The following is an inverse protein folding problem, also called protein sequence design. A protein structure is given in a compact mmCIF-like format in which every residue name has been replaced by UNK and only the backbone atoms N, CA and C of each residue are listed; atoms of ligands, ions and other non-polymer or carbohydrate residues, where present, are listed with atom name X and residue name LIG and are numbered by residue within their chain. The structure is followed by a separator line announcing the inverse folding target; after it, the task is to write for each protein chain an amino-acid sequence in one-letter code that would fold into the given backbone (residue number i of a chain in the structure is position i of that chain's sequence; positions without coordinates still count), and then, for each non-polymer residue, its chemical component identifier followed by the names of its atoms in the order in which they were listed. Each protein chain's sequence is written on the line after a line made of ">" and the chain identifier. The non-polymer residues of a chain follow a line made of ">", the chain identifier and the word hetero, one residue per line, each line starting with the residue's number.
data_IF_782912382846
#
_entry.id   IF_782912382846
#
_cell.length_a   1.000
_cell.length_b   1.000
_cell.length_c   1.000
_cell.angle_alpha   90.00
_cell.angle_beta   90.00
_cell.angle_gamma   90.00
#
_symmetry.space_group_name_H-M   'P 1'
#
loop_
_entity.id
_entity.type
_entity.pdbx_description
1 polymer ?
#
# COMPACT_ATOMS: atom_id res chain seq x y z
N UNK A 1 -18.88 -22.12 -20.82
CA UNK A 1 -18.67 -20.88 -21.43
C UNK A 1 -19.48 -19.71 -20.72
N UNK A 2 -19.06 -19.24 -20.03
CA UNK A 2 -18.35 -17.72 -19.80
C UNK A 2 -17.68 -17.06 -19.19
N UNK A 3 -16.92 -16.18 -18.98
CA UNK A 3 -15.76 -16.08 -18.97
C UNK A 3 -15.40 -15.54 -16.79
N UNK A 4 -14.17 -16.01 -16.86
CA UNK A 4 -13.85 -15.34 -15.43
C UNK A 4 -13.10 -14.05 -15.78
N UNK A 5 -13.46 -12.77 -15.32
CA UNK A 5 -13.41 -11.58 -15.42
C UNK A 5 -12.90 -11.45 -14.24
N UNK A 6 -11.57 -11.92 -14.31
CA UNK A 6 -10.16 -11.35 -12.89
C UNK A 6 -10.77 -10.29 -12.60
N UNK A 7 -10.79 -10.01 -11.38
CA UNK A 7 -10.46 -8.60 -11.03
C UNK A 7 -9.26 -8.06 -10.75
N UNK A 8 -8.77 -7.42 -12.09
CA UNK A 8 -7.49 -7.07 -12.42
C UNK A 8 -6.92 -5.98 -11.10
N UNK A 9 -5.78 -6.08 -10.85
CA UNK A 9 -5.41 -5.50 -9.00
C UNK A 9 -4.66 -4.23 -10.11
N UNK A 10 -4.68 -3.33 -9.35
CA UNK A 10 -4.21 -2.22 -9.68
C UNK A 10 -3.31 -1.55 -8.79
N UNK A 11 -2.49 -0.66 -8.90
CA UNK A 11 -1.09 -0.16 -7.69
C UNK A 11 -1.80 1.24 -8.35
N UNK A 12 -1.74 2.02 -6.55
CA UNK A 12 -2.50 3.16 -6.35
C UNK A 12 -1.74 3.98 -5.49
N UNK A 13 -1.38 5.23 -5.60
CA UNK A 13 -0.95 6.72 -4.58
C UNK A 13 -1.89 7.48 -4.21
N UNK A 14 -1.49 7.80 -3.19
CA UNK A 14 -2.91 9.59 -2.96
C UNK A 14 -1.28 10.09 -2.54
N UNK A 15 -1.40 10.89 -3.30
CA UNK A 15 -1.15 12.50 -3.35
C UNK A 15 -0.52 13.34 -2.32
N UNK A 16 0.36 13.87 -1.91
CA UNK A 16 0.44 15.13 -1.04
C UNK A 16 -1.06 16.32 -1.11
N UNK A 17 -1.26 16.18 -2.85
CA UNK A 17 -2.63 16.95 -3.00
C UNK A 17 -3.60 16.28 -2.85
N UNK A 18 -3.87 14.83 -1.77
CA UNK A 18 -4.93 14.08 -1.75
C UNK A 18 -5.66 13.73 -2.62
N UNK A 19 -5.06 13.29 -3.91
CA UNK A 19 -5.90 12.67 -4.85
C UNK A 19 -5.83 11.25 -5.04
N UNK A 20 -6.44 10.46 -5.04
CA UNK A 20 -6.80 9.00 -5.67
C UNK A 20 -5.97 8.48 -7.10
N UNK A 21 -4.65 8.64 -7.09
CA UNK A 21 -4.17 7.83 -8.63
C UNK A 21 -4.18 6.58 -8.60
N UNK A 22 -4.27 6.12 -10.07
CA UNK A 22 -4.37 4.28 -10.06
C UNK A 22 -4.01 4.11 -11.30
N UNK A 23 -2.56 3.24 -11.22
CA UNK A 23 -2.03 2.66 -12.47
C UNK A 23 -2.26 1.20 -12.75
N UNK A 24 -2.44 0.80 -13.86
CA UNK A 24 -2.30 -0.80 -14.12
C UNK A 24 -1.10 -0.96 -13.41
N UNK A 25 -1.20 -2.62 -12.79
CA UNK A 25 0.20 -3.31 -12.26
C UNK A 25 1.00 -3.24 -12.17
N UNK A 26 1.10 -3.47 -14.27
CA UNK A 26 2.42 -3.64 -14.80
C UNK A 26 3.26 -2.02 -14.55
N UNK A 27 2.63 -1.51 -14.37
CA UNK A 27 3.17 0.10 -14.60
C UNK A 27 3.80 0.04 -12.84
N UNK A 28 5.04 0.49 -13.14
CA UNK A 28 5.84 0.83 -12.14
C UNK A 28 5.63 2.12 -10.91
N UNK A 29 4.83 1.85 -9.51
CA UNK A 29 4.28 3.09 -8.62
C UNK A 29 5.21 4.12 -8.77
N UNK A 30 6.29 4.51 -9.19
CA UNK A 30 7.16 5.42 -9.22
C UNK A 30 7.01 6.16 -10.77
N UNK A 31 6.27 5.99 -12.02
CA UNK A 31 5.74 7.02 -12.81
C UNK A 31 4.40 7.82 -12.26
N UNK A 32 3.57 6.91 -11.74
CA UNK A 32 2.36 7.05 -11.07
C UNK A 32 2.02 8.46 -10.24
N UNK A 33 3.02 8.48 -9.31
CA UNK A 33 3.57 9.42 -8.24
C UNK A 33 4.71 10.98 -8.93
N UNK A 34 5.17 10.41 -9.83
CA UNK A 34 6.15 11.25 -10.75
C UNK A 34 7.04 11.25 -9.99
N UNK A 35 7.53 10.48 -8.89
CA UNK A 35 8.85 10.90 -8.41
C UNK A 35 8.43 11.61 -6.85
N UNK A 36 7.47 12.54 -6.35
CA UNK A 36 7.08 12.84 -5.69
C UNK A 36 6.39 12.00 -4.44
N UNK A 37 6.63 12.77 -2.85
CA UNK A 37 6.12 12.25 -1.73
C UNK A 37 4.96 11.66 -1.81
N UNK A 38 4.54 10.71 -1.14
CA UNK A 38 2.88 10.41 -1.32
C UNK A 38 2.20 9.91 0.20
N UNK A 39 0.88 10.09 0.46
CA UNK A 39 0.55 10.35 1.99
C UNK A 39 0.22 8.88 2.12
N UNK A 40 0.02 8.16 0.97
CA UNK A 40 -0.21 6.52 0.98
C UNK A 40 0.06 5.92 -0.52
N UNK A 41 0.44 4.92 -0.35
CA UNK A 41 0.71 3.65 -1.72
C UNK A 41 0.45 2.31 -1.44
N UNK A 42 -0.30 1.55 -2.49
CA UNK A 42 -0.13 0.25 -2.67
C UNK A 42 -1.23 -0.19 -3.56
N UNK A 43 -1.57 -1.55 -3.06
CA UNK A 43 -2.51 -2.24 -4.46
C UNK A 43 -3.96 -2.08 -4.43
N UNK A 44 -4.48 -1.92 -4.64
CA UNK A 44 -6.37 -2.03 -5.00
C UNK A 44 -7.08 -2.80 -5.94
N UNK A 45 -8.32 -3.20 -5.70
CA UNK A 45 -8.92 -4.04 -6.71
C UNK A 45 -10.53 -3.53 -6.49
N UNK A 46 -11.01 -3.78 -8.13
CA UNK A 46 -12.03 -2.67 -8.07
C UNK A 46 -13.66 -3.71 -8.74
N UNK A 47 -14.70 -3.97 -8.08
CA UNK A 47 -15.68 -5.34 -8.33
C UNK A 47 -16.16 -3.81 -10.16
N UNK A 48 -16.54 -4.85 -10.87
CA UNK A 48 -17.57 -4.28 -12.04
C UNK A 48 -18.54 -3.09 -11.51
N UNK A 49 -18.45 -2.33 -10.65
CA UNK A 49 -19.60 -1.29 -10.54
C UNK A 49 -18.53 -0.27 -10.34
N UNK A 50 -16.98 -0.87 -10.08
CA UNK A 50 -16.20 0.16 -9.64
C UNK A 50 -16.00 0.57 -7.97
N UNK A 51 -16.55 0.18 -7.23
CA UNK A 51 -16.36 -0.48 -5.54
C UNK A 51 -14.94 -0.97 -5.26
N UNK A 52 -14.65 -0.48 -4.43
CA UNK A 52 -13.23 -0.99 -4.01
C UNK A 52 -13.45 -2.39 -3.35
N UNK A 53 -12.92 -3.26 -3.47
CA UNK A 53 -13.23 -5.10 -3.07
C UNK A 53 -12.20 -5.53 -2.21
N UNK A 54 -10.84 -5.21 -3.26
CA UNK A 54 -9.47 -5.55 -1.89
C UNK A 54 -8.85 -4.26 -1.86
N UNK A 55 -7.93 -3.69 -0.93
CA UNK A 55 -7.04 -2.48 -0.62
C UNK A 55 -5.78 -3.17 0.11
N UNK A 56 -4.59 -2.85 -0.34
CA UNK A 56 -3.18 -3.31 0.91
C UNK A 56 -2.14 -1.76 0.80
N UNK A 57 -1.91 -1.70 1.76
CA UNK A 57 -0.24 -0.57 1.98
C UNK A 57 0.69 -1.48 1.14
N UNK A 58 0.64 -2.29 0.36
CA UNK A 58 1.78 -2.92 -0.04
C UNK A 58 2.70 -1.89 -1.44
N UNK A 59 3.59 -1.58 -1.02
CA UNK A 59 4.27 -0.72 -1.68
C UNK A 59 5.72 -1.16 -1.55
N UNK A 60 6.36 -1.41 -2.21
CA UNK A 60 8.05 -1.97 -1.62
C UNK A 60 9.04 -0.38 -2.01
N UNK A 61 8.57 0.40 -3.27
CA UNK A 61 8.82 1.51 -3.15
C UNK A 61 8.44 2.69 -2.38
N UNK A 62 7.34 2.77 -1.75
CA UNK A 62 7.17 3.68 -0.44
C UNK A 62 6.58 3.11 1.05
N UNK A 63 6.62 2.20 0.91
CA UNK A 63 6.58 1.01 2.19
C UNK A 63 5.60 1.70 3.58
N UNK A 64 4.35 2.28 2.75
CA UNK A 64 3.81 3.06 3.75
C UNK A 64 3.33 2.35 5.29
N UNK A 65 3.13 3.52 6.33
CA UNK A 65 2.97 2.82 7.42
C UNK A 65 0.73 2.21 7.37
N UNK A 66 0.79 1.73 8.43
CA UNK A 66 -0.82 1.47 8.66
C UNK A 66 -1.35 2.68 8.81
N UNK A 67 -1.01 3.49 8.93
CA UNK A 67 -1.56 5.17 9.70
C UNK A 67 -1.66 5.56 8.24
N UNK A 68 -1.65 5.53 7.38
CA UNK A 68 -1.60 5.65 6.11
C UNK A 68 -3.15 5.48 5.25
N UNK A 69 -4.16 4.77 6.31
CA UNK A 69 -5.06 4.34 5.74
C UNK A 69 -6.37 5.70 5.64
N UNK A 70 -6.22 6.71 6.65
CA UNK A 70 -7.16 7.85 6.56
C UNK A 70 -7.06 8.73 5.36
N UNK A 71 -5.75 8.49 4.96
CA UNK A 71 -5.43 9.36 3.71
C UNK A 71 -6.06 8.95 2.48
N UNK A 72 -5.77 7.59 2.17
CA UNK A 72 -6.63 6.75 1.42
C UNK A 72 -8.20 6.87 2.06
N UNK A 73 -8.89 6.45 2.57
CA UNK A 73 -10.47 6.40 2.95
C UNK A 73 -10.81 8.37 2.53
N UNK A 74 -10.08 8.78 2.55
CA UNK A 74 -10.31 10.61 2.53
C UNK A 74 -10.49 10.66 0.95
N UNK A 75 -9.41 10.07 0.18
CA UNK A 75 -9.39 10.15 -0.92
C UNK A 75 -10.02 9.06 -2.06
N UNK A 76 -10.81 8.17 -1.69
CA UNK A 76 -11.67 7.30 -1.79
C UNK A 76 -13.25 8.16 -1.67
N UNK A 77 -13.50 8.46 -0.81
CA UNK A 77 -14.71 9.47 -0.26
C UNK A 77 -14.67 10.59 -1.13
N UNK A 78 -14.16 11.63 -1.35
CA UNK A 78 -13.74 12.57 -2.10
C UNK A 78 -13.88 12.02 -3.74
N UNK A 79 -13.55 10.95 -3.98
CA UNK A 79 -13.55 10.28 -5.68
C UNK A 79 -15.26 9.62 -5.70
N UNK A 80 -15.81 9.71 -4.62
CA UNK A 80 -17.41 9.08 -4.69
C UNK A 80 -16.86 7.47 -4.85
N UNK A 81 -15.66 6.69 -4.24
CA UNK A 81 -15.62 5.52 -4.78
C UNK A 81 -16.25 4.74 -2.86
N UNK A 82 -17.07 3.19 -2.55
CA UNK A 82 -17.16 2.98 -1.90
C UNK A 82 -15.66 1.70 -1.52
N UNK A 83 -15.91 1.82 -0.15
CA UNK A 83 -14.34 1.26 -0.06
C UNK A 83 -15.15 0.43 1.27
N UNK A 84 -14.05 -0.99 1.81
CA UNK A 84 -14.23 -1.56 3.54
C UNK A 84 -14.53 -1.03 4.47
N UNK A 85 -13.93 0.42 4.41
CA UNK A 85 -13.36 0.92 5.71
C UNK A 85 -11.98 1.06 6.40
N UNK A 86 -11.42 -0.22 5.90
CA UNK A 86 -10.11 -0.80 6.17
C UNK A 86 -9.21 -1.24 5.26
N UNK A 87 -7.74 -1.19 5.12
CA UNK A 87 -6.99 -1.96 4.56
C UNK A 87 -7.34 -3.20 4.25
N UNK A 88 -7.99 -4.13 3.35
CA UNK A 88 -8.20 -5.41 3.17
C UNK A 88 -7.17 -6.78 3.48
N UNK A 89 -5.73 -5.91 3.55
CA UNK A 89 -4.47 -6.73 3.43
C UNK A 89 -4.04 -5.52 4.00
N UNK A 90 -2.68 -6.18 4.73
CA UNK A 90 -2.31 -5.25 5.74
C UNK A 90 -0.53 -5.75 5.92
N UNK A 91 0.23 -4.73 5.13
CA UNK A 91 1.95 -5.15 5.35
C UNK A 91 2.27 -4.13 6.31
N UNK A 92 3.27 -4.85 7.54
CA UNK A 92 3.69 -3.87 8.23
C UNK A 92 5.19 -4.03 7.53
N UNK A 93 5.80 -2.72 7.28
CA UNK A 93 7.16 -2.64 6.93
C UNK A 93 8.13 -2.28 8.12
N UNK A 94 9.38 -2.36 8.03
CA UNK A 94 10.20 -2.12 9.27
C UNK A 94 11.70 -2.33 8.84
N UNK A 95 12.83 -0.91 8.75
CA UNK A 95 13.86 -0.83 8.67
C UNK A 95 14.53 -1.66 10.01
N UNK A 96 15.42 -2.11 9.87
CA UNK A 96 16.40 -3.13 10.58
C UNK A 96 17.48 -1.95 10.62
N UNK A 97 17.50 -1.37 12.00
CA UNK A 97 18.37 -0.60 12.99
C UNK A 97 19.96 -1.04 12.37
N UNK A 98 20.36 -2.53 12.13
CA UNK A 98 21.34 -2.79 12.03
C UNK A 98 22.03 -2.62 10.16
N UNK A 99 21.50 -2.96 9.49
CA UNK A 99 21.42 -3.98 7.82
C UNK A 99 20.80 -3.01 7.07
N UNK A 100 19.98 -1.84 7.88
CA UNK A 100 18.93 -0.88 6.87
C UNK A 100 18.12 -1.83 5.78
N UNK A 101 18.33 -2.84 6.01
CA UNK A 101 17.16 -3.71 5.03
C UNK A 101 15.71 -3.50 5.49
N UNK A 102 14.94 -3.37 4.45
CA UNK A 102 13.40 -3.01 4.76
C UNK A 102 13.20 -4.77 4.72
N UNK A 103 12.04 -4.91 5.99
CA UNK A 103 11.66 -6.61 6.22
C UNK A 103 10.16 -6.04 6.01
N UNK A 104 9.63 -6.88 5.69
CA UNK A 104 7.95 -7.44 6.04
C UNK A 104 7.64 -8.21 7.41
N UNK A 105 7.21 -7.55 8.45
CA UNK A 105 6.92 -8.80 9.53
C UNK A 105 5.94 -9.52 9.62
N UNK A 106 5.82 -10.36 9.67
CA UNK A 106 4.58 -11.72 9.32
C UNK A 106 4.28 -11.96 11.08
N UNK A 107 3.12 -12.47 10.92
CA UNK A 107 2.78 -12.86 12.11
C UNK A 107 3.20 -12.12 13.73
N UNK A 108 3.37 -11.24 13.41
CA UNK A 108 3.97 -10.41 14.65
C UNK A 108 5.63 -10.71 15.09
N UNK A 109 5.99 -11.36 14.22
CA UNK A 109 7.01 -11.59 14.41
C UNK A 109 8.67 -10.47 13.84
N UNK A 110 8.78 -9.35 14.96
CA UNK A 110 9.61 -8.82 14.60
C UNK A 110 11.11 -8.80 14.62
N UNK A 111 11.63 -9.65 14.23
CA UNK A 111 12.80 -10.15 13.75
C UNK A 111 13.43 -9.95 12.31
N UNK A 112 15.14 -9.59 12.07
CA UNK A 112 15.44 -8.96 10.57
C UNK A 112 15.51 -10.35 10.32
N UNK A 113 14.85 -10.79 8.67
CA UNK A 113 15.04 -11.59 7.75
C UNK A 113 16.62 -11.99 7.40
N UNK A 114 17.66 -10.83 7.31
CA UNK A 114 18.65 -10.97 6.78
C UNK A 114 19.94 -11.04 7.98
N UNK A 115 19.61 -10.43 9.29
CA UNK A 115 20.83 -10.47 10.19
C UNK A 115 20.28 -10.96 11.81
N UNK A 116 19.10 -11.60 11.89
CA UNK A 116 18.34 -11.99 12.58
C UNK A 116 18.32 -10.96 14.54
N UNK A 117 18.24 -9.53 13.85
CA UNK A 117 18.00 -8.35 14.91
C UNK A 117 17.06 -7.91 14.99
N UNK A 118 16.73 -7.60 16.24
CA UNK A 118 15.06 -7.13 16.46
C UNK A 118 14.69 -5.80 15.54
N UNK A 119 14.24 -5.86 15.48
CA UNK A 119 12.98 -4.91 14.50
C UNK A 119 12.50 -3.68 15.69
N UNK A 120 12.27 -2.59 14.91
CA UNK A 120 11.48 -1.65 15.73
C UNK A 120 9.88 -2.03 16.24
N UNK A 121 9.20 -1.94 17.28
CA UNK A 121 7.74 -1.84 17.44
C UNK A 121 7.03 -0.93 16.68
N UNK A 122 7.33 0.62 16.12
CA UNK A 122 6.87 1.53 15.69
C UNK A 122 7.48 1.65 13.65
N UNK A 123 6.80 2.14 13.10
CA UNK A 123 7.06 1.93 11.62
C UNK A 123 8.37 3.27 11.65
N UNK A 124 9.35 2.87 10.96
CA UNK A 124 10.59 3.60 10.81
C UNK A 124 11.36 3.60 9.65
N UNK A 125 10.55 3.77 8.54
CA UNK A 125 10.74 3.95 7.15
C UNK A 125 10.79 5.78 6.93
N UNK A 126 11.92 5.81 6.23
CA UNK A 126 11.66 6.92 5.73
C UNK A 126 11.99 6.89 3.81
N UNK A 127 11.44 6.95 3.07
CA UNK A 127 11.67 6.87 1.74
C UNK A 127 12.04 8.30 1.11
#
# INVERSE_FOLDING_TARGET
>A
MFGQGGDEAFTFVVGVDGLFRVAPRRSEHVVCAGGEGVLAAGEVTFDRAGVVVEISNQSTGYCPDLGSWPAVASALERAGIAHPGGFTHLVVFRRCLRCAEINVVRDGYFACVFCDADLPAEWNVTV
#
